data_IF_926304609975
#
_entry.id   IF_926304609975
#
_cell.length_a   1.000
_cell.length_b   1.000
_cell.length_c   1.000
_cell.angle_alpha   90.00
_cell.angle_beta   90.00
_cell.angle_gamma   90.00
#
_symmetry.space_group_name_H-M   'P 1'
#
loop_
_entity.id
_entity.type
_entity.pdbx_description
1 polymer ?
#
# COMPACT_ATOMS: atom_id res chain seq x y z
N UNK A 1 19.57 17.53 0.95
CA UNK A 1 18.49 17.96 1.01
C UNK A 1 17.18 17.07 2.02
N UNK A 2 17.01 17.73 3.10
CA UNK A 2 16.55 16.89 3.97
C UNK A 2 14.57 16.31 2.93
N UNK A 3 14.85 14.76 3.80
CA UNK A 3 13.39 14.13 3.11
C UNK A 3 12.11 14.86 2.86
N UNK A 4 11.21 15.36 2.38
CA UNK A 4 9.99 16.29 2.80
C UNK A 4 9.12 15.75 3.85
N UNK A 5 8.45 16.35 4.10
CA UNK A 5 7.27 16.41 4.90
C UNK A 5 6.54 14.89 5.36
N UNK A 6 6.34 14.00 6.24
CA UNK A 6 6.02 12.92 5.77
C UNK A 6 4.10 13.35 5.51
N UNK A 7 3.78 13.81 6.20
CA UNK A 7 2.45 14.56 5.89
C UNK A 7 2.14 15.86 5.88
N UNK A 8 1.24 16.14 4.86
CA UNK A 8 1.02 17.82 4.55
C UNK A 8 0.47 18.33 5.36
N UNK A 9 0.82 19.45 6.14
CA UNK A 9 0.16 19.88 7.60
C UNK A 9 -1.26 20.71 7.19
N UNK A 10 -2.32 20.12 6.67
CA UNK A 10 -3.41 20.52 6.15
C UNK A 10 -4.07 21.34 7.33
N UNK A 11 -4.25 21.21 8.59
CA UNK A 11 -4.68 21.89 9.66
C UNK A 11 -3.76 23.52 9.50
N UNK A 12 -2.63 23.57 9.57
CA UNK A 12 -1.84 25.18 8.94
C UNK A 12 -2.66 25.61 7.59
N UNK A 13 -2.83 24.62 6.68
CA UNK A 13 -4.22 24.93 5.96
C UNK A 13 -5.26 25.40 5.79
N UNK A 14 -6.04 25.68 6.87
CA UNK A 14 -7.38 25.76 7.52
C UNK A 14 -8.18 24.33 7.66
N UNK A 15 -7.53 23.31 7.46
CA UNK A 15 -8.68 22.17 7.61
C UNK A 15 -8.69 21.85 9.05
N UNK A 16 -10.37 21.53 9.36
CA UNK A 16 -10.36 21.65 10.57
C UNK A 16 -10.65 20.25 11.14
N UNK A 17 -10.80 19.67 12.02
CA UNK A 17 -10.80 18.30 12.74
C UNK A 17 -12.51 18.01 13.42
N UNK A 18 -13.04 17.14 12.67
CA UNK A 18 -14.41 16.72 12.77
C UNK A 18 -14.12 15.11 13.36
N UNK A 19 -15.41 14.59 14.18
CA UNK A 19 -15.19 13.55 14.75
C UNK A 19 -15.54 12.20 13.14
N UNK A 20 -14.32 11.24 13.72
CA UNK A 20 -14.22 9.72 12.52
C UNK A 20 -15.61 9.07 13.04
N UNK A 21 -16.43 8.65 11.97
CA UNK A 21 -17.74 8.15 12.04
C UNK A 21 -16.70 6.18 12.77
N UNK A 22 -17.48 5.92 13.82
CA UNK A 22 -16.67 4.61 13.94
C UNK A 22 -16.54 3.58 12.72
N UNK A 23 -17.12 3.01 11.70
CA UNK A 23 -16.83 2.33 10.42
C UNK A 23 -16.09 3.03 9.75
N UNK A 24 -15.66 4.67 9.81
CA UNK A 24 -14.14 4.94 8.80
C UNK A 24 -13.43 4.41 9.82
N UNK A 25 -13.39 4.74 11.15
CA UNK A 25 -12.15 4.89 12.24
C UNK A 25 -12.04 3.47 12.10
N UNK A 26 -12.95 2.05 12.29
CA UNK A 26 -12.36 0.86 12.28
C UNK A 26 -11.35 0.39 10.90
N UNK A 27 -12.34 1.65 9.27
CA UNK A 27 -11.49 1.05 7.98
C UNK A 27 -9.94 1.23 8.36
N UNK A 28 -9.68 2.68 9.20
CA UNK A 28 -8.79 3.94 8.88
C UNK A 28 -7.35 3.01 10.24
N UNK A 29 -8.13 2.32 10.91
CA UNK A 29 -6.94 1.72 12.12
C UNK A 29 -6.61 0.45 11.64
N UNK A 30 -7.37 -0.36 10.27
CA UNK A 30 -7.26 -1.51 10.11
C UNK A 30 -6.30 -1.23 8.90
N UNK A 31 -5.85 -0.40 8.17
CA UNK A 31 -4.96 -0.02 7.38
C UNK A 31 -3.51 0.74 7.69
N UNK A 32 -3.75 1.51 8.56
CA UNK A 32 -2.76 2.33 9.02
C UNK A 32 -2.19 2.29 10.66
N UNK A 33 -3.09 1.92 11.47
CA UNK A 33 -2.84 1.88 12.77
C UNK A 33 -2.04 0.76 13.46
N UNK A 34 -0.72 0.57 13.58
CA UNK A 34 -0.29 -0.20 14.45
C UNK A 34 0.32 0.54 15.58
N UNK A 35 0.49 -0.21 16.67
CA UNK A 35 1.62 0.22 18.15
C UNK A 35 2.65 0.23 18.08
N UNK A 36 3.08 -0.61 17.15
CA UNK A 36 4.56 -0.90 16.83
C UNK A 36 5.36 0.08 15.99
N UNK A 37 6.79 0.28 16.36
CA UNK A 37 7.68 1.25 15.65
C UNK A 37 9.04 0.47 14.81
N UNK A 38 9.31 0.87 13.89
CA UNK A 38 10.16 -0.46 13.22
C UNK A 38 11.40 -0.25 13.59
N UNK A 39 11.91 -1.50 13.49
CA UNK A 39 13.60 -1.67 14.22
C UNK A 39 14.65 -1.64 13.41
N UNK A 40 16.18 -1.06 14.09
CA UNK A 40 17.04 -1.50 13.21
C UNK A 40 17.69 -2.22 13.52
N UNK A 41 18.63 -3.31 12.83
CA UNK A 41 19.14 -4.62 12.49
C UNK A 41 19.58 -5.10 14.13
N UNK A 42 19.91 -3.91 15.16
CA UNK A 42 20.25 -4.25 16.51
C UNK A 42 18.99 -4.34 17.74
N UNK A 43 17.84 -4.25 16.49
CA UNK A 43 16.60 -4.63 17.82
C UNK A 43 16.01 -3.09 18.33
N UNK A 44 17.24 -1.79 18.04
CA UNK A 44 16.76 -0.55 18.85
C UNK A 44 15.58 0.11 18.03
N UNK A 45 14.09 0.09 18.39
CA UNK A 45 12.98 0.83 17.74
C UNK A 45 13.72 2.46 17.40
N UNK A 46 12.99 2.64 16.39
CA UNK A 46 13.02 3.58 15.63
C UNK A 46 11.94 4.94 15.69
N UNK A 47 12.00 6.19 14.94
CA UNK A 47 10.57 7.08 15.09
C UNK A 47 9.91 6.75 13.86
N UNK A 48 9.92 5.64 13.79
CA UNK A 48 8.95 5.23 12.42
C UNK A 48 8.07 4.19 13.02
N UNK A 49 6.88 4.86 12.73
CA UNK A 49 5.59 3.84 13.38
C UNK A 49 5.44 2.83 12.30
N UNK A 50 5.19 1.18 12.74
CA UNK A 50 4.93 0.22 11.80
C UNK A 50 3.16 0.67 11.26
N UNK A 51 2.95 0.65 10.53
CA UNK A 51 1.54 0.34 9.37
C UNK A 51 1.43 -0.95 9.10
N UNK A 52 0.15 -1.78 9.30
CA UNK A 52 -0.77 -2.88 8.52
C UNK A 52 0.17 -2.86 6.73
N UNK A 53 -0.48 -2.14 6.18
CA UNK A 53 0.00 -1.74 4.93
C UNK A 53 1.04 -1.34 4.63
N UNK A 54 2.25 -2.01 4.10
CA UNK A 54 3.35 -2.09 3.93
C UNK A 54 3.90 -1.06 2.96
N UNK A 55 5.34 -0.22 3.29
CA UNK A 55 5.75 0.58 2.40
C UNK A 55 6.70 0.40 1.99
N UNK A 56 7.40 0.70 1.04
CA UNK A 56 9.01 0.70 0.50
C UNK A 56 10.20 1.29 1.37
N UNK A 57 10.80 1.34 1.92
CA UNK A 57 11.43 1.71 2.89
C UNK A 57 10.97 2.28 4.05
N UNK A 58 9.89 1.78 4.37
CA UNK A 58 9.06 2.61 5.16
C UNK A 58 8.72 4.30 5.13
N UNK A 59 8.34 4.17 3.57
CA UNK A 59 8.97 6.26 3.19
C UNK A 59 6.86 6.27 3.88
N UNK A 60 6.30 5.53 3.76
CA UNK A 60 4.68 5.89 4.08
C UNK A 60 4.29 7.10 3.30
N UNK A 61 4.19 7.00 1.47
CA UNK A 61 3.86 8.44 0.89
C UNK A 61 2.27 8.21 0.70
N UNK A 62 1.93 7.61 1.07
CA UNK A 62 0.17 7.08 1.08
C UNK A 62 -0.78 8.36 1.67
N UNK A 63 -1.75 8.82 1.19
CA UNK A 63 -2.40 9.89 2.01
C UNK A 63 -3.52 9.28 1.77
N UNK A 64 -5.16 8.98 2.76
CA UNK A 64 -6.21 8.96 2.33
C UNK A 64 -6.90 9.82 2.85
N UNK A 65 -7.65 10.42 1.65
CA UNK A 65 -8.61 11.40 1.07
C UNK A 65 -9.95 10.94 1.60
N UNK A 66 -11.02 11.41 1.71
CA UNK A 66 -12.41 10.87 1.61
C UNK A 66 -13.44 12.18 1.03
N UNK A 67 -13.91 12.12 0.16
CA UNK A 67 -14.94 12.83 -0.87
C UNK A 67 -16.26 12.36 -0.58
N UNK A 68 -16.91 12.69 0.54
CA UNK A 68 -17.91 12.67 0.92
C UNK A 68 -19.03 13.04 -0.06
N UNK A 69 -20.20 12.44 -0.54
CA UNK A 69 -20.64 12.18 -1.40
C UNK A 69 -22.17 13.35 -0.84
N UNK A 70 -23.07 13.84 -1.92
CA UNK A 70 -24.43 14.24 -1.45
C UNK A 70 -25.18 14.27 -0.34
N UNK A 71 -25.65 12.35 -0.29
CA UNK A 71 -26.03 11.90 0.74
C UNK A 71 -25.58 11.80 2.06
N UNK A 72 -24.07 12.58 2.06
CA UNK A 72 -23.48 12.74 3.78
C UNK A 72 -22.81 11.13 4.12
N UNK A 73 -22.21 10.64 5.22
CA UNK A 73 -21.78 9.75 5.81
C UNK A 73 -21.52 9.47 6.77
N UNK A 74 -22.78 8.98 7.70
CA UNK A 74 -22.49 8.39 9.24
C UNK A 74 -22.62 10.10 9.68
N UNK A 75 -23.34 10.86 9.47
CA UNK A 75 -23.46 12.13 10.33
C UNK A 75 -21.98 13.22 9.90
N UNK A 76 -21.14 12.53 8.82
CA UNK A 76 -20.32 13.54 8.27
C UNK A 76 -21.50 13.91 6.99
N UNK A 77 -20.97 15.47 7.24
CA UNK A 77 -21.29 16.24 5.86
C UNK A 77 -20.81 15.95 3.93
N UNK A 78 -21.71 16.33 3.19
CA UNK A 78 -21.21 16.59 2.01
C UNK A 78 -19.97 17.18 2.42
N UNK A 79 -18.94 17.03 1.61
CA UNK A 79 -17.73 17.46 1.56
C UNK A 79 -16.16 16.88 1.19
N UNK A 80 -14.76 17.68 1.57
CA UNK A 80 -13.60 17.16 1.20
C UNK A 80 -12.93 16.84 2.56
N UNK A 81 -12.75 15.39 2.69
CA UNK A 81 -11.59 15.19 4.41
C UNK A 81 -10.36 14.81 3.91
N UNK A 82 -9.40 14.74 4.99
CA UNK A 82 -8.25 13.67 5.05
C UNK A 82 -8.35 12.81 6.27
N UNK A 83 -7.58 12.18 6.06
CA UNK A 83 -7.38 10.85 7.79
C UNK A 83 -5.56 11.72 7.48
N UNK A 84 -5.48 12.48 8.84
CA UNK A 84 -4.07 12.61 9.41
C UNK A 84 -3.77 11.59 10.09
N UNK A 85 -3.04 10.53 9.42
CA UNK A 85 -2.79 9.39 10.05
C UNK A 85 -1.57 9.41 11.26
N UNK A 86 -0.72 10.67 11.20
CA UNK A 86 -0.32 10.75 12.99
C UNK A 86 -1.29 10.77 14.37
N UNK A 87 -2.47 11.83 13.82
CA UNK A 87 -3.19 11.88 15.08
C UNK A 87 -4.22 11.26 15.21
N UNK A 88 -4.54 10.16 13.81
CA UNK A 88 -5.72 9.53 13.75
C UNK A 88 -7.19 10.61 13.64
N UNK A 89 -6.90 11.82 13.33
CA UNK A 89 -8.32 12.44 13.29
C UNK A 89 -8.66 12.86 11.98
N UNK A 90 -9.61 12.67 11.77
CA UNK A 90 -10.33 13.39 9.82
C UNK A 90 -10.25 14.54 10.10
N UNK A 91 -9.84 15.33 8.89
CA UNK A 91 -9.91 16.55 8.51
C UNK A 91 -10.86 17.40 7.81
N UNK A 92 -11.74 18.02 7.87
CA UNK A 92 -12.56 18.62 6.88
C UNK A 92 -11.72 20.00 5.95
N UNK A 93 -11.62 19.39 4.79
CA UNK A 93 -10.11 20.13 4.33
C UNK A 93 -11.55 21.53 3.53
N UNK A 94 -10.89 23.05 3.91
CA UNK A 94 -11.36 24.02 2.86
C UNK A 94 -10.47 24.75 2.30
N UNK A 95 -11.24 25.58 1.26
CA UNK A 95 -10.58 26.37 0.62
C UNK A 95 -9.88 25.99 -0.98
N UNK A 96 -9.84 24.79 -1.19
CA UNK A 96 -9.15 24.80 -2.59
C UNK A 96 -10.16 24.86 -3.80
N UNK A 97 -11.29 24.44 -3.81
CA UNK A 97 -12.25 24.64 -4.58
C UNK A 97 -13.18 25.96 -3.82
N UNK A 98 -13.90 27.40 -4.34
CA UNK A 98 -14.72 27.94 -4.05
C UNK A 98 -15.38 27.23 -2.80
N UNK A 99 -15.95 27.37 -1.66
CA UNK A 99 -16.62 26.60 -0.30
C UNK A 99 -17.98 25.83 -1.22
N UNK A 100 -18.65 26.80 -2.50
CA UNK A 100 -19.82 26.12 -3.06
C UNK A 100 -19.56 25.01 -4.32
N UNK A 101 -18.14 24.57 -4.38
CA UNK A 101 -18.57 23.27 -5.38
C UNK A 101 -18.38 22.24 -4.09
N UNK A 102 -19.66 22.01 -4.01
CA UNK A 102 -19.88 20.03 -3.15
C UNK A 102 -19.56 19.21 -4.17
N UNK A 103 -18.71 18.37 -3.78
CA UNK A 103 -18.63 17.28 -4.74
C UNK A 103 -20.12 16.67 -5.60
N UNK A 104 -19.71 16.76 -6.68
CA UNK A 104 -20.98 16.10 -8.05
C UNK A 104 -21.36 14.75 -7.91
N UNK A 105 -20.61 13.79 -6.97
CA UNK A 105 -20.56 12.78 -6.68
C UNK A 105 -21.82 12.35 -5.84
N UNK A 106 -22.60 11.53 -6.18
CA UNK A 106 -23.70 10.67 -4.93
C UNK A 106 -23.38 10.17 -3.83
N UNK A 107 -21.78 9.18 -4.46
CA UNK A 107 -21.54 8.13 -3.51
C UNK A 107 -20.08 9.06 -2.76
N UNK A 108 -19.78 8.03 -1.56
CA UNK A 108 -18.76 8.45 -1.05
C UNK A 108 -17.52 7.96 -1.61
N UNK A 109 -16.08 8.42 -1.58
CA UNK A 109 -15.22 7.85 -2.37
C UNK A 109 -13.88 7.68 -1.41
N UNK A 110 -13.27 6.72 -1.04
CA UNK A 110 -11.92 7.09 -0.52
C UNK A 110 -10.86 6.88 -1.54
N UNK A 111 -10.10 8.07 -1.99
CA UNK A 111 -9.02 8.57 -2.81
C UNK A 111 -7.57 8.40 -2.03
N UNK A 112 -6.64 7.36 -2.80
CA UNK A 112 -5.26 7.29 -2.24
C UNK A 112 -5.05 8.21 -2.92
N UNK A 113 -4.15 9.13 -2.59
CA UNK A 113 -2.66 10.05 -3.04
C UNK A 113 -1.51 9.41 -2.60
N UNK A 114 -0.18 9.65 -3.36
CA UNK A 114 1.13 9.57 -2.91
C UNK A 114 1.29 11.30 -3.04
N UNK A 115 2.61 11.38 -1.72
CA UNK A 115 3.44 12.61 -1.72
C UNK A 115 5.21 12.21 -2.32
N UNK A 116 5.52 12.51 -3.49
CA UNK A 116 6.82 11.81 -4.17
C UNK A 116 7.39 11.85 -3.22
N UNK A 117 7.91 13.39 -2.56
CA UNK A 117 9.20 13.63 -2.15
C UNK A 117 10.13 12.53 -0.94
N UNK A 118 9.73 11.85 -0.39
CA UNK A 118 10.43 10.87 0.49
C UNK A 118 10.98 10.20 -0.29
N UNK A 119 9.69 9.24 -0.86
CA UNK A 119 10.23 8.11 -1.86
C UNK A 119 11.12 8.50 -2.85
N UNK A 120 10.76 9.35 -3.89
CA UNK A 120 12.20 10.53 -4.52
C UNK A 120 13.39 10.93 -3.81
N UNK A 121 13.69 11.06 -2.45
CA UNK A 121 15.30 11.37 -2.11
C UNK A 121 15.59 9.66 -1.85
N UNK A 122 15.17 9.37 -1.41
CA UNK A 122 15.49 7.95 -1.21
C UNK A 122 16.30 7.12 -2.71
N UNK A 123 15.06 6.20 -3.97
CA UNK A 123 14.64 5.87 -4.58
C UNK A 123 15.30 6.39 -5.81
N UNK A 124 15.17 7.78 -5.95
CA UNK A 124 15.18 8.69 -7.08
C UNK A 124 14.16 8.17 -8.57
N UNK A 125 14.80 8.12 -9.85
CA UNK A 125 14.27 7.53 -10.77
C UNK A 125 13.50 6.39 -10.43
N UNK A 126 13.64 5.60 -9.67
CA UNK A 126 13.44 4.33 -9.34
C UNK A 126 11.48 4.32 -8.44
N UNK A 127 11.72 5.49 -8.00
CA UNK A 127 10.85 6.17 -6.80
C UNK A 127 9.39 5.93 -7.50
N UNK A 128 9.02 6.11 -8.83
CA UNK A 128 7.58 5.99 -9.69
C UNK A 128 7.07 4.70 -9.59
N UNK A 129 7.32 3.62 -9.89
CA UNK A 129 6.83 2.60 -9.67
C UNK A 129 6.57 2.05 -7.92
N UNK A 130 7.55 2.25 -7.09
CA UNK A 130 7.37 2.45 -5.57
C UNK A 130 6.21 2.82 -4.89
N UNK A 131 6.07 4.44 -6.08
CA UNK A 131 4.16 4.99 -5.80
C UNK A 131 3.26 4.45 -5.91
N UNK A 132 3.51 3.39 -6.95
CA UNK A 132 2.22 3.01 -7.62
C UNK A 132 2.33 1.45 -6.75
N UNK A 133 3.47 0.94 -6.32
CA UNK A 133 3.64 -0.33 -4.92
C UNK A 133 2.65 0.21 -4.19
N UNK A 134 2.98 0.97 -3.64
CA UNK A 134 2.42 1.99 -1.93
C UNK A 134 0.99 2.15 -2.34
N UNK A 135 0.93 2.18 -3.27
CA UNK A 135 -0.92 2.75 -3.35
C UNK A 135 -1.41 1.36 -3.77
N UNK A 136 -1.46 0.40 -4.64
CA UNK A 136 -1.85 -0.55 -4.89
C UNK A 136 -1.69 -1.75 -3.43
N UNK A 137 -0.88 -1.81 -2.56
CA UNK A 137 -1.27 -2.37 -1.48
C UNK A 137 -1.99 -1.74 -0.90
N UNK A 138 -2.51 -0.25 -0.88
CA UNK A 138 -3.14 0.23 0.29
C UNK A 138 -4.38 0.22 -0.18
N UNK A 139 -4.77 0.05 -1.36
CA UNK A 139 -6.07 -0.26 -2.21
C UNK A 139 -6.54 -1.37 -2.11
N UNK A 140 -5.85 -2.43 -2.38
CA UNK A 140 -5.46 -4.17 -1.73
C UNK A 140 -6.30 -4.26 -0.61
N UNK A 141 -5.55 -3.07 0.50
CA UNK A 141 -5.38 -3.54 1.88
C UNK A 141 -7.38 -2.72 1.99
N UNK A 142 -7.62 -2.29 1.29
CA UNK A 142 -9.44 -1.80 1.55
C UNK A 142 -10.37 -2.54 0.60
N UNK A 143 -9.60 -3.01 -0.41
CA UNK A 143 -10.83 -4.36 -0.84
C UNK A 143 -10.74 -5.48 0.11
N UNK A 144 -9.31 -5.91 0.87
CA UNK A 144 -9.28 -7.07 1.45
C UNK A 144 -10.08 -6.77 2.88
N UNK A 145 -10.01 -5.66 3.62
CA UNK A 145 -10.75 -5.53 4.85
C UNK A 145 -12.12 -5.36 4.65
N UNK A 146 -13.00 -4.43 3.67
CA UNK A 146 -14.19 -4.38 3.68
C UNK A 146 -14.78 -5.48 2.67
N UNK A 147 -15.59 -6.31 3.33
CA UNK A 147 -16.41 -7.72 3.15
C UNK A 147 -17.11 -7.54 2.03
N UNK A 148 -17.77 -6.24 1.64
CA UNK A 148 -18.30 -5.50 0.09
C UNK A 148 -18.05 -5.40 -0.98
N UNK A 149 -18.29 -5.87 -2.21
CA UNK A 149 -17.31 -5.96 -3.73
C UNK A 149 -17.34 -4.27 -3.71
N UNK A 150 -16.40 -3.76 -3.86
CA UNK A 150 -15.90 -2.32 -3.97
C UNK A 150 -15.53 -1.84 -5.51
N UNK A 151 -15.77 -1.25 -5.54
CA UNK A 151 -15.39 0.05 -7.17
C UNK A 151 -14.37 0.39 -7.17
N UNK A 152 -13.12 0.41 -7.82
CA UNK A 152 -12.14 1.05 -7.91
C UNK A 152 -11.48 1.37 -9.37
N UNK A 153 -10.63 2.80 -9.03
CA UNK A 153 -10.33 3.07 -10.35
C UNK A 153 -9.20 3.54 -9.98
N UNK A 154 -8.19 3.43 -11.37
CA UNK A 154 -6.58 3.79 -11.02
C UNK A 154 -6.12 4.82 -11.55
N UNK A 155 -4.90 5.69 -11.41
CA UNK A 155 -4.39 7.03 -11.94
C UNK A 155 -3.01 7.15 -12.21
N UNK A 156 -2.43 8.17 -12.60
CA UNK A 156 -3.00 9.17 -12.29
C UNK A 156 -3.65 9.70 -13.65
N UNK A 157 -5.24 10.36 -13.20
CA UNK A 157 -5.86 10.85 -14.21
C UNK A 157 -6.67 12.37 -13.58
N UNK A 158 -7.36 12.68 -14.80
CA UNK A 158 -7.96 14.59 -14.56
C UNK A 158 -9.24 13.80 -13.80
N UNK A 159 -10.13 12.80 -14.18
CA UNK A 159 -11.12 12.38 -12.76
C UNK A 159 -10.83 12.09 -11.16
N UNK A 160 -9.45 11.74 -10.63
CA UNK A 160 -9.24 11.46 -9.44
C UNK A 160 -8.95 12.84 -8.73
N UNK A 161 -8.24 13.53 -9.78
CA UNK A 161 -8.04 15.04 -9.36
C UNK A 161 -8.83 15.93 -9.46
N UNK A 162 -9.86 15.73 -9.90
CA UNK A 162 -11.27 16.55 -9.60
C UNK A 162 -12.15 15.71 -8.49
N UNK A 163 -11.96 15.05 -8.38
CA UNK A 163 -12.31 14.39 -7.04
C UNK A 163 -12.35 15.37 -5.71
N UNK A 164 -10.80 15.55 -6.00
CA UNK A 164 -10.34 16.20 -4.54
C UNK A 164 -10.06 17.47 -5.08
N UNK A 165 -10.43 17.97 -5.91
CA UNK A 165 -10.69 19.37 -6.05
C UNK A 165 -9.22 20.20 -5.72
N UNK A 166 -7.96 19.36 -6.11
CA UNK A 166 -6.64 19.81 -5.75
C UNK A 166 -5.74 19.87 -7.07
N UNK A 167 -4.65 21.40 -7.44
CA UNK A 167 -4.11 21.09 -8.60
C UNK A 167 -3.41 20.18 -8.89
N UNK A 168 -2.78 19.83 -10.36
CA UNK A 168 -2.10 19.34 -10.92
C UNK A 168 -0.55 19.54 -10.22
N UNK A 169 0.31 17.87 -9.76
CA UNK A 169 1.25 17.72 -8.93
C UNK A 169 2.19 19.09 -9.25
N UNK A 170 2.18 18.80 -10.97
CA UNK A 170 3.40 19.52 -11.47
C UNK A 170 3.11 21.07 -11.45
N UNK A 171 2.04 21.38 -11.04
CA UNK A 171 1.90 23.05 -10.77
C UNK A 171 1.90 22.96 -9.19
N UNK A 172 3.90 23.12 -8.77
CA UNK A 172 4.00 23.36 -7.36
C UNK A 172 3.69 24.37 -6.65
N UNK A 173 3.45 25.24 -7.46
CA UNK A 173 3.32 27.10 -6.40
C UNK A 173 2.25 26.99 -5.79
N UNK A 174 0.79 26.68 -6.06
CA UNK A 174 -0.46 26.78 -5.79
C UNK A 174 -0.36 26.15 -4.37
N UNK A 175 0.37 24.52 -4.39
CA UNK A 175 0.64 24.00 -3.13
C UNK A 175 1.14 24.45 -2.15
N UNK A 176 2.28 24.85 -2.74
CA UNK A 176 3.54 25.98 -1.47
C UNK A 176 2.63 27.14 -0.97
N UNK A 177 2.56 28.14 -1.58
CA UNK A 177 1.37 29.21 -1.60
C UNK A 177 0.64 28.64 -0.36
N UNK A 178 0.37 27.57 -0.01
CA UNK A 178 -0.53 27.12 1.32
C UNK A 178 0.14 26.28 2.15
N UNK A 179 1.44 26.15 1.77
CA UNK A 179 2.50 25.69 2.64
C UNK A 179 2.11 23.85 2.91
N UNK A 180 2.01 23.71 1.84
CA UNK A 180 1.66 22.36 1.35
C UNK A 180 2.51 22.10 0.67
N UNK A 181 3.15 20.27 -0.02
CA UNK A 181 3.62 20.04 -1.22
C UNK A 181 2.71 19.29 -1.68
N UNK A 182 2.83 19.10 -3.22
CA UNK A 182 2.22 17.87 -4.21
C UNK A 182 2.01 17.06 -3.98
N UNK A 183 0.74 15.99 -4.22
CA UNK A 183 0.11 15.10 -4.34
C UNK A 183 -0.56 14.69 -5.32
N UNK A 184 0.04 13.28 -5.78
CA UNK A 184 -0.48 12.86 -6.87
C UNK A 184 -1.72 11.58 -6.36
N UNK A 185 -3.27 11.81 -7.28
CA UNK A 185 -3.99 11.36 -6.70
C UNK A 185 -3.53 9.76 -7.70
N UNK A 186 -3.56 8.39 -7.15
CA UNK A 186 -3.39 7.44 -7.96
C UNK A 186 -4.48 6.54 -7.77
N UNK A 187 -5.23 6.17 -6.66
CA UNK A 187 -6.46 5.20 -6.51
C UNK A 187 -7.74 6.03 -6.34
N UNK A 188 -9.22 5.33 -6.33
CA UNK A 188 -9.72 5.70 -6.16
C UNK A 188 -11.00 4.40 -5.73
N UNK A 189 -11.76 4.26 -4.46
CA UNK A 189 -12.71 2.96 -4.47
C UNK A 189 -13.80 3.56 -3.35
N UNK A 190 -14.49 3.22 -4.54
CA UNK A 190 -16.36 4.36 -3.73
C UNK A 190 -16.39 2.97 -2.91
N UNK A 191 -17.12 3.60 -1.69
CA UNK A 191 -17.26 2.87 -1.01
C UNK A 191 -18.97 3.03 -0.73
N UNK A 192 -19.59 1.93 -0.53
CA UNK A 192 -21.10 1.36 -0.77
C UNK A 192 -21.82 2.31 0.47
N UNK A 193 -23.20 2.66 0.36
CA UNK A 193 -23.98 3.55 1.49
C UNK A 193 -23.68 1.95 2.86
N UNK A 194 -23.76 1.20 2.47
CA UNK A 194 -23.48 0.11 3.88
C UNK A 194 -22.13 -0.98 3.70
N UNK A 195 -20.89 -0.82 4.72
CA UNK A 195 -20.15 -1.72 4.09
C UNK A 195 -19.59 -2.10 5.73
N UNK A 196 -19.21 -3.43 6.38
CA UNK A 196 -18.41 -3.43 7.31
C UNK A 196 -16.40 -3.89 6.88
N UNK A 197 -15.79 -3.55 7.89
CA UNK A 197 -14.66 -3.93 7.91
C UNK A 197 -14.29 -5.31 8.63
N UNK A 198 -13.85 -6.46 8.38
CA UNK A 198 -13.71 -7.75 9.03
C UNK A 198 -12.42 -7.64 9.40
N UNK A 199 -12.45 -7.77 10.71
CA UNK A 199 -11.76 -8.02 12.18
C UNK A 199 -10.36 -9.33 11.94
N UNK A 200 -11.25 -10.05 11.41
CA UNK A 200 -10.20 -11.17 11.41
C UNK A 200 -9.11 -10.54 10.51
N UNK A 201 -9.40 -10.21 9.30
CA UNK A 201 -8.82 -9.57 7.92
C UNK A 201 -7.95 -8.33 8.69
N UNK A 202 -8.30 -7.43 9.26
CA UNK A 202 -7.73 -6.16 9.93
C UNK A 202 -6.27 -7.17 11.35
N UNK A 203 -6.93 -7.67 11.60
CA UNK A 203 -6.25 -8.45 12.71
C UNK A 203 -4.25 -8.88 11.85
N UNK A 204 -5.04 -9.85 11.05
CA UNK A 204 -4.06 -10.46 10.33
C UNK A 204 -2.99 -9.77 9.26
N UNK A 205 -3.85 -8.20 8.91
CA UNK A 205 -3.02 -7.67 8.32
C UNK A 205 -2.02 -7.16 9.66
N UNK A 206 -2.58 -6.52 10.28
CA UNK A 206 -1.66 -5.82 11.54
C UNK A 206 -0.72 -6.85 12.36
N UNK A 207 -0.39 -8.46 11.93
CA UNK A 207 0.21 -8.93 12.62
C UNK A 207 0.97 -9.22 11.00
N UNK A 208 0.87 -9.61 10.13
CA UNK A 208 1.44 -9.63 8.86
C UNK A 208 3.43 -8.67 9.18
N UNK A 209 4.01 -9.81 8.94
CA UNK A 209 5.53 -9.58 8.71
C UNK A 209 6.09 -10.17 8.16
N UNK A 210 7.48 -9.06 6.87
CA UNK A 210 8.28 -10.24 6.08
C UNK A 210 9.27 -10.71 6.95
N UNK A 211 9.45 -12.00 6.35
CA UNK A 211 10.69 -13.06 7.25
C UNK A 211 11.77 -12.17 6.98
N UNK A 212 13.07 -12.25 7.91
CA UNK A 212 14.37 -12.06 7.83
C UNK A 212 14.55 -12.43 6.65
N UNK A 213 15.68 -12.17 6.30
CA UNK A 213 16.79 -12.43 4.54
C UNK A 213 17.60 -13.30 5.68
N UNK A 214 17.69 -13.67 6.98
CA UNK A 214 18.47 -14.92 7.64
C UNK A 214 17.54 -16.57 7.40
N UNK A 215 16.42 -15.94 7.61
CA UNK A 215 14.99 -17.00 7.73
C UNK A 215 15.61 -18.01 6.15
N UNK A 216 15.95 -17.00 5.25
CA UNK A 216 15.77 -17.32 3.94
C UNK A 216 16.90 -18.05 3.70
N UNK A 217 18.47 -17.49 4.27
CA UNK A 217 19.46 -18.11 4.03
C UNK A 217 19.53 -19.75 4.83
N UNK A 218 19.28 -19.59 6.28
CA UNK A 218 19.08 -20.86 6.52
C UNK A 218 18.45 -22.07 5.51
N UNK A 219 17.16 -21.90 4.92
CA UNK A 219 16.69 -22.31 3.75
C UNK A 219 17.37 -23.12 2.64
N UNK A 220 18.48 -22.46 2.11
CA UNK A 220 19.08 -23.07 1.31
C UNK A 220 19.61 -23.83 0.79
N UNK A 221 19.59 -24.88 1.85
CA UNK A 221 20.49 -26.15 1.67
C UNK A 221 19.35 -27.33 1.11
N UNK A 222 17.91 -26.80 0.63
CA UNK A 222 17.01 -27.39 -0.14
C UNK A 222 17.07 -27.08 -1.98
N UNK A 223 16.76 -28.01 -2.67
CA UNK A 223 16.96 -27.64 -3.92
C UNK A 223 16.31 -27.20 -4.61
N UNK A 224 16.74 -25.43 -4.73
CA UNK A 224 16.12 -24.24 -5.24
C UNK A 224 14.95 -24.27 -6.41
N UNK A 225 13.79 -23.71 -6.55
CA UNK A 225 12.65 -23.87 -7.25
C UNK A 225 13.66 -22.90 -8.77
N UNK A 226 13.04 -23.45 -9.56
CA UNK A 226 13.99 -22.61 -10.56
C UNK A 226 13.42 -21.05 -10.83
N UNK A 227 12.95 -21.07 -10.55
CA UNK A 227 11.94 -19.38 -10.52
C UNK A 227 13.29 -18.73 -9.68
N UNK A 228 13.22 -19.15 -8.33
CA UNK A 228 14.01 -18.91 -7.11
C UNK A 228 15.36 -18.57 -7.90
N UNK A 229 16.02 -19.66 -8.40
CA UNK A 229 17.37 -19.59 -9.14
C UNK A 229 17.66 -18.00 -10.02
N UNK A 230 16.41 -18.11 -10.71
CA UNK A 230 16.17 -17.09 -11.83
C UNK A 230 15.90 -15.90 -11.24
N UNK A 231 15.27 -15.43 -10.23
CA UNK A 231 15.30 -14.27 -9.61
C UNK A 231 16.66 -13.87 -8.53
N UNK A 232 17.25 -14.70 -8.09
CA UNK A 232 18.26 -14.43 -7.44
C UNK A 232 19.68 -14.07 -8.23
N UNK A 233 19.58 -14.81 -9.84
CA UNK A 233 20.58 -14.21 -10.40
C UNK A 233 20.11 -12.77 -10.98
N UNK A 234 19.09 -12.41 -11.22
CA UNK A 234 18.49 -11.41 -11.84
C UNK A 234 18.44 -10.17 -10.73
N UNK A 235 18.53 -10.38 -9.77
CA UNK A 235 17.85 -9.64 -8.36
C UNK A 235 19.36 -9.81 -7.80
N UNK A 236 20.59 -10.24 -7.63
CA UNK A 236 22.27 -10.32 -7.48
C UNK A 236 21.54 -10.71 -5.70
N UNK A 237 20.81 -11.22 -5.23
CA UNK A 237 20.08 -11.42 -3.80
C UNK A 237 20.13 -13.27 -3.89
N UNK A 238 21.01 -13.57 -3.02
CA UNK A 238 21.43 -14.64 -2.96
C UNK A 238 19.99 -15.61 -2.06
N UNK A 239 19.53 -14.78 -1.42
CA UNK A 239 18.95 -14.93 -0.21
C UNK A 239 17.31 -15.87 -0.50
N UNK A 240 17.23 -15.18 -2.15
CA UNK A 240 15.83 -15.87 -2.68
C UNK A 240 16.14 -16.86 -2.75
N UNK A 241 17.46 -17.78 -2.75
CA UNK A 241 17.59 -19.32 -3.10
C UNK A 241 16.88 -19.86 -1.97
N UNK A 242 16.34 -19.41 -0.93
CA UNK A 242 16.01 -20.49 0.16
C UNK A 242 14.85 -20.48 0.46
N UNK A 243 13.92 -19.51 -1.25
CA UNK A 243 12.34 -18.95 -0.79
C UNK A 243 12.17 -21.20 -1.56
N UNK A 244 11.14 -21.55 -0.20
CA UNK A 244 10.09 -22.70 -0.94
C UNK A 244 9.62 -22.31 -2.15
N UNK A 245 8.97 -20.79 -2.24
CA UNK A 245 7.62 -20.38 -3.42
C UNK A 245 8.06 -18.63 -3.54
N UNK A 246 8.68 -18.72 -5.44
CA UNK A 246 8.94 -17.87 -5.95
C UNK A 246 7.28 -17.03 -6.62
N UNK A 247 6.80 -16.07 -6.42
CA UNK A 247 5.78 -15.67 -7.29
C UNK A 247 6.65 -14.42 -8.33
N UNK A 248 6.10 -14.22 -9.61
CA UNK A 248 7.06 -13.36 -10.62
C UNK A 248 5.57 -12.75 -11.21
N UNK A 249 5.54 -11.69 -11.91
CA UNK A 249 4.68 -11.04 -12.81
C UNK A 249 5.80 -10.28 -13.51
N UNK A 250 5.60 -9.90 -14.77
CA UNK A 250 6.55 -9.45 -15.82
C UNK A 250 5.62 -9.21 -16.93
N UNK A 251 6.44 -8.19 -17.93
CA UNK A 251 5.96 -7.66 -18.82
C UNK A 251 6.94 -7.55 -20.24
N UNK A 252 6.74 -7.78 -21.40
CA UNK A 252 7.51 -7.38 -21.88
C UNK A 252 8.37 -6.19 -22.52
N UNK A 253 10.03 -6.17 -22.58
CA UNK A 253 10.52 -5.01 -22.16
C UNK A 253 10.63 -3.80 -23.59
N UNK A 254 9.77 -4.23 -24.68
CA UNK A 254 9.29 -3.52 -25.63
C UNK A 254 7.94 -3.44 -25.57
N UNK A 255 6.64 -3.52 -24.52
CA UNK A 255 5.59 -3.13 -24.08
C UNK A 255 5.40 -2.23 -24.26
N UNK A 256 4.31 -1.28 -25.05
CA UNK A 256 3.80 -0.04 -25.32
C UNK A 256 3.77 0.92 -23.20
N UNK A 257 4.19 1.95 -23.06
CA UNK A 257 4.49 3.00 -21.78
C UNK A 257 3.22 2.42 -20.68
N UNK A 258 1.75 2.18 -21.61
CA UNK A 258 0.65 2.06 -21.07
C UNK A 258 0.57 0.71 -20.31
N UNK A 259 1.16 -0.51 -20.82
CA UNK A 259 0.66 -1.26 -20.98
C UNK A 259 2.25 -1.77 -19.94
N UNK A 260 3.03 -1.42 -19.35
CA UNK A 260 3.95 -1.59 -18.23
C UNK A 260 2.93 -0.66 -17.12
N UNK A 261 2.87 0.15 -17.68
CA UNK A 261 2.12 1.13 -16.35
C UNK A 261 0.78 -0.19 -15.95
N UNK A 262 0.22 -0.28 -16.65
CA UNK A 262 -1.04 -1.54 -16.34
C UNK A 262 -0.61 -2.70 -15.69
N UNK A 263 0.29 -3.28 -16.25
CA UNK A 263 1.21 -4.54 -15.78
C UNK A 263 1.62 -4.20 -14.35
N UNK A 264 2.31 -3.12 -13.94
CA UNK A 264 3.40 -2.27 -12.57
C UNK A 264 1.92 -2.38 -11.71
N UNK A 265 0.57 -2.12 -11.71
CA UNK A 265 -0.65 -1.71 -11.34
C UNK A 265 -0.79 -3.80 -11.13
N UNK A 266 -1.11 -4.13 -11.70
CA UNK A 266 -2.22 -5.59 -11.68
C UNK A 266 -0.89 -6.49 -11.22
N UNK A 267 0.53 -6.31 -10.75
CA UNK A 267 1.67 -7.14 -10.20
C UNK A 267 1.70 -6.52 -8.86
N UNK A 268 1.17 -5.68 -8.28
CA UNK A 268 1.73 -5.04 -6.94
C UNK A 268 0.36 -5.26 -6.40
N UNK A 269 -1.04 -5.42 -7.28
CA UNK A 269 -2.07 -5.93 -6.45
C UNK A 269 -2.29 -7.20 -6.47
N UNK A 270 -1.85 -8.04 -7.14
CA UNK A 270 -1.64 -9.33 -7.17
C UNK A 270 -0.92 -9.73 -5.75
N UNK A 271 0.02 -9.57 -5.87
CA UNK A 271 1.08 -9.71 -5.20
C UNK A 271 0.49 -9.41 -3.14
N UNK A 272 -0.02 -7.86 -3.70
CA UNK A 272 -0.74 -7.46 -2.09
C UNK A 272 -1.50 -8.53 -1.56
N UNK A 273 -2.74 -8.82 -2.57
CA UNK A 273 -3.36 -10.13 -2.03
C UNK A 273 -3.20 -11.14 -1.51
N UNK A 274 -1.65 -11.84 -2.28
CA UNK A 274 -1.21 -13.34 -2.25
C UNK A 274 -0.32 -12.57 -0.44
N UNK A 275 0.19 -11.92 -0.19
CA UNK A 275 0.46 -11.80 0.84
C UNK A 275 -0.31 -11.26 2.30
N UNK A 276 -1.55 -10.73 2.00
CA UNK A 276 -2.65 -10.54 2.66
C UNK A 276 -3.71 -11.97 3.05
N UNK A 277 -3.87 -12.38 2.31
CA UNK A 277 -4.03 -14.49 2.17
C UNK A 277 -3.15 -15.00 2.68
N UNK A 278 -2.21 -14.97 2.63
CA UNK A 278 -1.10 -15.56 3.24
C UNK A 278 -0.95 -15.80 4.97
N UNK A 279 -0.91 -14.41 5.28
CA UNK A 279 -1.36 -14.32 6.75
C UNK A 279 -2.15 -14.95 7.40
N UNK A 280 -3.98 -14.18 6.56
CA UNK A 280 -4.52 -14.69 6.43
C UNK A 280 -5.03 -16.23 6.98
N UNK A 281 -4.34 -16.95 6.04
CA UNK A 281 -4.55 -18.19 6.61
C UNK A 281 -3.41 -18.89 6.78
N UNK A 282 -2.85 -18.31 7.10
CA UNK A 282 -1.43 -19.16 8.16
C UNK A 282 -0.46 -19.88 7.01
N UNK A 283 -0.98 -19.38 5.52
CA UNK A 283 0.40 -20.50 5.31
C UNK A 283 1.61 -19.89 4.97
N UNK A 284 1.61 -18.59 4.30
CA UNK A 284 2.76 -18.32 3.77
C UNK A 284 3.24 -16.96 4.26
N UNK A 285 4.40 -16.85 4.58
CA UNK A 285 5.56 -15.60 5.31
C UNK A 285 5.76 -14.63 3.97
N UNK A 286 5.68 -13.95 3.50
CA UNK A 286 6.01 -13.44 2.24
C UNK A 286 7.00 -12.07 2.43
N UNK A 287 8.08 -11.71 1.14
CA UNK A 287 8.80 -10.82 1.26
C UNK A 287 9.14 -10.74 0.02
N UNK A 288 8.87 -9.30 -0.47
CA UNK A 288 8.98 -8.85 -1.88
C UNK A 288 10.46 -8.63 -1.84
N UNK A 289 10.97 -9.05 -3.26
CA UNK A 289 12.04 -9.17 -4.26
C UNK A 289 12.31 -7.76 -4.80
N UNK A 290 13.62 -7.17 -4.84
CA UNK A 290 13.83 -5.74 -5.53
C UNK A 290 14.87 -6.03 -6.29
N UNK A 291 15.07 -5.05 -6.97
CA UNK A 291 16.41 -4.65 -7.95
C UNK A 291 16.62 -5.86 -9.47
N UNK A 292 15.90 -5.93 -9.48
CA UNK A 292 15.33 -7.57 -10.71
C UNK A 292 15.48 -6.41 -11.89
N UNK A 293 16.69 -6.70 -12.14
CA UNK A 293 17.62 -6.39 -14.15
C UNK A 293 16.38 -6.77 -14.81
N UNK A 294 15.69 -6.30 -16.30
CA UNK A 294 15.47 -6.82 -17.39
C UNK A 294 16.40 -8.25 -17.46
N UNK A 295 15.09 -9.31 -18.15
CA UNK A 295 16.02 -10.37 -18.35
C UNK A 295 15.46 -11.10 -19.67
N UNK A 296 15.97 -11.92 -20.85
CA UNK A 296 15.22 -12.58 -21.98
C UNK A 296 13.69 -12.01 -22.90
N UNK A 297 14.46 -10.19 -22.36
CA UNK A 297 13.46 -9.50 -23.22
C UNK A 297 12.09 -8.91 -22.74
N UNK A 298 12.15 -9.24 -20.95
CA UNK A 298 11.31 -8.79 -20.08
C UNK A 298 11.49 -8.03 -18.75
N UNK A 299 11.03 -7.55 -18.11
CA UNK A 299 10.97 -7.15 -17.20
C UNK A 299 9.84 -6.95 -16.15
N UNK A 300 10.71 -7.85 -15.13
CA UNK A 300 9.74 -8.47 -13.65
C UNK A 300 9.45 -7.35 -13.08
N UNK A 301 8.57 -6.99 -13.43
CA UNK A 301 7.63 -5.80 -12.64
C UNK A 301 7.70 -5.95 -10.60
N UNK A 302 7.24 -7.44 -10.59
CA UNK A 302 7.42 -7.51 -9.30
C UNK A 302 7.81 -8.59 -8.81
N UNK A 303 8.17 -9.31 -7.67
CA UNK A 303 8.36 -10.47 -7.30
C UNK A 303 8.46 -10.75 -5.55
N UNK A 304 7.70 -11.50 -5.11
CA UNK A 304 7.49 -12.42 -4.28
C UNK A 304 8.35 -13.79 -3.59
N UNK A 305 8.79 -13.73 -2.54
CA UNK A 305 9.69 -14.73 -1.83
C UNK A 305 9.19 -15.26 -0.77
N UNK A 306 8.54 -16.71 -0.86
CA UNK A 306 7.75 -17.07 0.18
C UNK A 306 8.59 -18.10 1.28
N UNK A 307 7.74 -17.81 2.55
CA UNK A 307 8.26 -19.27 2.99
C UNK A 307 7.19 -19.96 4.25
N UNK A 308 6.99 -20.87 4.35
CA UNK A 308 5.73 -21.37 5.03
C UNK A 308 5.84 -20.71 6.05
N UNK A 309 4.06 -20.21 7.20
CA UNK A 309 4.49 -19.62 8.27
C UNK A 309 5.14 -20.66 9.41
N UNK A 310 4.88 -22.17 9.21
CA UNK A 310 5.41 -22.83 10.29
C UNK A 310 7.14 -23.61 9.99
N UNK A 311 8.00 -23.26 11.33
CA UNK A 311 8.88 -24.36 11.38
C UNK A 311 8.01 -24.88 12.27
N UNK A 312 8.28 -26.53 12.17
CA UNK A 312 8.25 -27.69 12.46
C UNK A 312 6.30 -28.55 12.28
N UNK A 313 6.97 -29.67 11.71
CA UNK A 313 5.53 -29.88 11.26
C UNK A 313 5.71 -31.25 9.95
N UNK A 314 6.93 -31.45 9.70
CA UNK A 314 6.87 -33.10 9.24
C UNK A 314 6.33 -33.87 10.20
N UNK A 315 4.78 -34.26 10.58
CA UNK A 315 4.28 -35.06 11.29
C UNK A 315 4.30 -36.25 9.92
N UNK A 316 5.76 -37.32 10.36
CA UNK A 316 5.50 -38.25 9.93
C UNK A 316 3.98 -39.22 9.32
N UNK A 317 3.66 -39.56 7.96
CA UNK A 317 2.60 -39.76 7.32
C UNK A 317 3.05 -40.79 7.34
N UNK A 318 3.58 -41.82 8.11
CA UNK A 318 4.44 -43.36 8.32
C UNK A 318 3.98 -44.02 9.56
N UNK A 319 2.70 -43.35 10.49
CA UNK A 319 2.60 -44.41 11.65
C UNK A 319 0.99 -44.77 11.87
N UNK A 320 0.26 -44.45 10.72
CA UNK A 320 -1.00 -44.75 11.18
C UNK A 320 -1.41 -45.75 9.78
N UNK A 321 -0.46 -46.90 9.56
CA UNK A 321 -0.96 -47.87 9.12
C UNK A 321 -0.32 -49.13 10.13
N UNK A 322 -0.32 -49.27 11.05
CA UNK A 322 -0.72 -50.25 12.11
C UNK A 322 -1.11 -49.95 13.64
N UNK A 323 -2.54 -50.16 13.48
CA UNK A 323 -3.35 -49.99 14.25
C UNK A 323 -4.76 -50.98 14.16
#
# INVERSE_FOLDING_TARGET
>A
MAPGPRVNPWQKAGAAPVAVPERLRSLFDGLWHSPGYHHLPDGTATSIRQRPVPSAGAAYPVHSHLVVGSAGLDGLDPGRYLFDHESGNLLRRVGWDNERSRPATAQTTLVLTVQPGRSFGRYRHRAWPLWIADVAYAQTAVEFLVTERLRTSTGPGPRLRALLGVPRAACAQPWLNRGLVPEIPLAAVELPPSWTVDVGRSHALATRRSPALSEFEQATGRRPDPRAVEVARLSGQAWVLGADRVETWSVPAQAPARDIAEAVWQAHRRAASLCYEGVLSGRWRSRPVSGIAAGHGRWITHALAMLPSNGHGHTNDAQEAAA
#
